data_IF_777524619714
#
_entry.id   IF_777524619714
#
_cell.length_a   1.000
_cell.length_b   1.000
_cell.length_c   1.000
_cell.angle_alpha   90.00
_cell.angle_beta   90.00
_cell.angle_gamma   90.00
#
_symmetry.space_group_name_H-M   'P 1'
#
loop_
_entity.id
_entity.type
_entity.pdbx_description
1 polymer ?
#
# COMPACT_ATOMS: atom_id res chain seq x y z
N UNK A 1 5.74 -6.10 -31.38
CA UNK A 1 6.14 -6.86 -30.23
C UNK A 1 6.18 -5.51 -28.79
N UNK A 2 4.54 -5.74 -28.29
CA UNK A 2 4.83 -5.47 -26.63
C UNK A 2 3.62 -5.90 -25.68
N UNK A 3 4.29 -6.91 -24.94
CA UNK A 3 3.38 -7.55 -24.50
C UNK A 3 3.13 -6.71 -23.26
N UNK A 4 1.17 -7.01 -23.20
CA UNK A 4 0.79 -5.91 -22.47
C UNK A 4 0.70 -6.48 -21.38
N UNK A 5 1.37 -5.63 -20.03
CA UNK A 5 1.30 -5.26 -19.02
C UNK A 5 0.12 -6.07 -18.29
N UNK A 6 0.76 -7.46 -17.62
CA UNK A 6 -0.59 -8.29 -17.35
C UNK A 6 -1.75 -7.97 -16.89
N UNK A 7 -3.03 -7.50 -16.76
CA UNK A 7 -3.80 -7.91 -16.05
C UNK A 7 -3.82 -8.71 -15.10
N UNK A 8 -3.33 -8.41 -13.86
CA UNK A 8 -2.85 -9.02 -12.38
C UNK A 8 -4.48 -8.98 -12.35
N UNK A 9 -5.39 -10.37 -12.49
CA UNK A 9 -6.25 -10.79 -12.13
C UNK A 9 -6.77 -10.23 -10.86
N UNK A 10 -8.27 -9.53 -10.61
CA UNK A 10 -8.77 -9.65 -9.87
C UNK A 10 -9.10 -10.99 -8.62
N UNK A 11 -8.26 -10.85 -7.98
CA UNK A 11 -8.46 -11.31 -6.84
C UNK A 11 -8.11 -10.51 -5.79
N UNK A 12 -8.89 -9.45 -5.32
CA UNK A 12 -9.02 -8.59 -4.80
C UNK A 12 -7.90 -9.04 -2.95
N UNK A 13 -6.67 -8.60 -3.35
CA UNK A 13 -5.93 -8.69 -2.63
C UNK A 13 -6.31 -8.55 -1.11
N UNK A 14 -6.47 -9.37 0.06
CA UNK A 14 -6.67 -9.37 1.04
C UNK A 14 -5.87 -7.46 1.39
N UNK A 15 -6.68 -6.95 2.54
CA UNK A 15 -6.61 -5.39 2.51
C UNK A 15 -6.67 -4.54 1.80
N UNK A 16 -6.96 -4.89 0.50
CA UNK A 16 -7.17 -3.83 -0.65
C UNK A 16 -7.49 -2.38 -0.41
N UNK A 17 -8.86 -2.80 0.29
CA UNK A 17 -9.53 -1.19 0.25
C UNK A 17 -9.17 -0.38 1.76
N UNK A 18 -8.72 -1.60 2.85
CA UNK A 18 -8.36 -1.10 3.78
C UNK A 18 -7.04 -0.35 3.35
N UNK A 19 -5.89 -0.39 2.24
CA UNK A 19 -5.07 0.33 2.06
C UNK A 19 -4.85 1.50 1.06
N UNK A 20 -6.14 1.36 0.38
CA UNK A 20 -7.10 2.26 -0.39
C UNK A 20 -7.31 3.84 0.80
N UNK A 21 -8.04 3.08 1.67
CA UNK A 21 -9.21 3.95 2.30
C UNK A 21 -7.56 4.72 3.77
N UNK A 22 -6.62 3.58 4.22
CA UNK A 22 -5.50 4.06 4.62
C UNK A 22 -4.83 5.14 3.89
N UNK A 23 -4.54 5.30 2.81
CA UNK A 23 -3.68 5.91 1.67
C UNK A 23 -4.23 7.17 1.77
N UNK A 24 -6.00 7.76 1.28
CA UNK A 24 -6.42 8.63 1.24
C UNK A 24 -6.34 9.20 2.54
N UNK A 25 -6.67 8.49 3.59
CA UNK A 25 -6.86 9.14 4.49
C UNK A 25 -4.83 9.74 5.57
N UNK A 26 -4.25 9.36 5.02
CA UNK A 26 -2.86 9.91 5.48
C UNK A 26 -1.95 10.99 4.63
N UNK A 27 -2.32 10.43 3.43
CA UNK A 27 -2.69 11.82 2.15
C UNK A 27 -2.89 12.66 2.19
N UNK A 28 -4.06 13.17 2.63
CA UNK A 28 -5.26 14.19 3.02
C UNK A 28 -5.72 14.36 1.61
N UNK A 29 -5.94 13.76 0.71
CA UNK A 29 -6.33 13.75 -0.71
C UNK A 29 -7.14 13.13 -1.44
N UNK A 30 -7.38 13.23 -2.40
CA UNK A 30 -7.79 11.91 -3.64
C UNK A 30 -6.72 11.57 -3.85
N UNK A 31 -6.45 9.97 -3.81
CA UNK A 31 -5.64 9.35 -5.04
C UNK A 31 -5.58 8.65 -5.80
N UNK A 32 -4.92 8.31 -7.01
CA UNK A 32 -4.56 7.92 -8.09
C UNK A 32 -4.38 5.98 -7.32
N UNK A 33 -5.13 5.46 -7.94
CA UNK A 33 -5.27 4.07 -7.38
C UNK A 33 -4.36 2.87 -8.05
N UNK A 34 -3.87 3.42 -9.04
CA UNK A 34 -3.03 2.91 -9.72
C UNK A 34 -1.47 3.77 -10.11
N UNK A 35 -1.28 4.37 -9.14
CA UNK A 35 0.06 5.33 -8.82
C UNK A 35 0.63 4.68 -7.45
N UNK A 36 2.19 5.31 -7.39
CA UNK A 36 2.70 5.00 -6.35
C UNK A 36 2.75 5.84 -5.20
N UNK A 37 3.16 5.63 -3.76
CA UNK A 37 2.89 6.83 -2.65
C UNK A 37 3.62 7.99 -3.23
N UNK A 38 4.89 7.83 -3.25
CA UNK A 38 5.20 9.28 -3.58
C UNK A 38 5.20 10.10 -4.75
N UNK A 39 4.77 9.52 -6.36
CA UNK A 39 3.31 10.07 -7.01
C UNK A 39 2.15 10.58 -6.84
N UNK A 40 1.65 10.17 -5.56
CA UNK A 40 0.20 10.81 -4.72
C UNK A 40 0.43 11.95 -3.71
N UNK A 41 1.70 12.44 -3.81
CA UNK A 41 2.06 13.50 -2.65
C UNK A 41 2.83 12.47 -1.48
N UNK A 42 3.11 11.65 -1.31
CA UNK A 42 3.51 10.76 0.10
C UNK A 42 4.97 11.47 0.00
N UNK A 43 5.54 11.10 1.24
CA UNK A 43 6.84 11.12 1.74
C UNK A 43 7.17 10.41 2.87
N UNK A 44 8.69 10.15 3.41
CA UNK A 44 8.78 9.46 4.64
C UNK A 44 8.38 9.63 5.89
N UNK A 45 7.59 10.74 6.32
CA UNK A 45 6.87 10.85 7.06
C UNK A 45 5.41 10.24 7.34
N UNK A 46 4.86 10.55 6.36
CA UNK A 46 3.47 9.42 5.79
C UNK A 46 3.66 7.65 5.88
N UNK A 47 5.11 7.89 5.10
CA UNK A 47 5.16 6.42 5.05
C UNK A 47 5.16 5.52 6.34
N UNK A 48 6.04 6.45 7.33
CA UNK A 48 6.06 6.12 8.44
C UNK A 48 4.51 6.01 9.86
N UNK A 49 3.99 6.27 9.36
CA UNK A 49 2.22 7.14 9.53
C UNK A 49 1.56 5.41 9.05
N UNK A 50 1.90 5.30 7.88
CA UNK A 50 0.84 3.92 7.04
C UNK A 50 1.55 3.20 7.73
N UNK A 51 3.00 2.62 8.48
CA UNK A 51 3.45 1.42 9.00
C UNK A 51 3.07 1.17 9.88
N UNK A 52 2.62 2.26 11.19
CA UNK A 52 2.17 2.35 12.51
C UNK A 52 1.21 1.92 12.07
N UNK A 53 0.17 2.34 11.34
CA UNK A 53 -1.50 2.35 11.18
C UNK A 53 -1.79 0.72 11.02
N UNK A 54 -0.72 0.25 10.01
CA UNK A 54 -1.22 -1.47 9.74
C UNK A 54 -0.58 -2.22 10.68
N UNK A 55 0.06 -1.70 11.62
CA UNK A 55 0.09 -2.53 12.87
C UNK A 55 -0.52 -2.40 13.78
N UNK A 56 -1.50 -1.24 13.97
CA UNK A 56 -2.07 -1.44 15.19
C UNK A 56 -3.19 -1.62 14.16
N UNK A 57 -3.80 -1.86 13.49
CA UNK A 57 -5.21 -2.49 13.07
C UNK A 57 -4.73 -3.97 12.39
N UNK A 58 -3.65 -4.68 12.30
CA UNK A 58 -3.74 -5.84 11.77
C UNK A 58 -2.22 -6.78 12.44
N UNK A 59 -1.72 -5.53 13.23
CA UNK A 59 -0.67 -6.42 14.04
C UNK A 59 0.16 -7.30 12.95
N UNK A 60 0.58 -7.30 11.26
CA UNK A 60 1.31 -7.19 10.68
C UNK A 60 2.50 -5.47 10.69
N UNK A 61 3.28 -6.42 10.17
CA UNK A 61 4.96 -5.50 10.01
C UNK A 61 5.67 -5.37 8.92
N UNK A 62 5.09 -4.21 7.87
CA UNK A 62 5.97 -4.43 6.80
C UNK A 62 6.89 -2.78 6.82
N UNK A 63 7.72 -2.62 6.19
CA UNK A 63 9.13 -1.92 6.11
C UNK A 63 8.17 -0.03 5.17
N UNK A 64 8.80 0.96 5.72
CA UNK A 64 8.60 1.83 5.58
C UNK A 64 8.84 2.42 4.04
N UNK A 65 10.19 1.88 3.46
CA UNK A 65 10.57 1.18 2.05
C UNK A 65 9.69 1.15 1.27
N UNK A 66 9.34 -0.31 1.76
CA UNK A 66 8.31 -0.70 1.01
C UNK A 66 7.28 0.09 0.75
N UNK A 67 6.45 0.79 1.21
CA UNK A 67 5.14 1.75 1.24
C UNK A 67 6.07 2.80 0.24
N UNK A 68 7.32 3.43 0.36
CA UNK A 68 7.46 4.67 -0.30
C UNK A 68 8.04 3.91 -1.72
N UNK A 69 8.28 2.29 -2.23
CA UNK A 69 8.58 2.12 -3.40
C UNK A 69 7.53 1.23 -3.74
N UNK A 70 6.03 1.23 -3.42
CA UNK A 70 4.61 0.72 -3.69
C UNK A 70 4.09 1.54 -4.73
N UNK A 71 4.06 0.70 -5.94
CA UNK A 71 3.32 1.13 -7.34
C UNK A 71 2.08 1.35 -7.04
N UNK A 72 1.33 1.14 -5.76
CA UNK A 72 0.10 1.06 -5.81
C UNK A 72 -0.41 0.88 -4.46
N UNK A 73 -1.73 1.12 -4.14
CA UNK A 73 -2.01 0.30 -2.23
C UNK A 73 -2.53 -1.04 -2.84
N UNK A 74 -2.82 -1.16 -4.23
CA UNK A 74 -2.61 -3.07 -3.94
C UNK A 74 -1.84 -3.60 -4.21
N UNK A 75 -0.81 -2.64 -4.97
CA UNK A 75 1.08 -3.24 -4.19
C UNK A 75 1.20 -3.69 -2.69
N UNK A 76 1.07 -2.90 -2.22
CA UNK A 76 1.22 -3.03 -0.74
C UNK A 76 0.33 -4.02 0.14
N UNK A 77 -1.14 -4.16 -0.46
CA UNK A 77 -2.01 -4.72 0.16
C UNK A 77 -1.39 -6.20 0.08
N UNK A 78 -0.73 -6.75 -1.12
CA UNK A 78 -0.38 -7.69 -1.72
C UNK A 78 1.11 -8.37 -0.72
N UNK A 79 1.92 -7.42 -0.55
CA UNK A 79 2.89 -7.29 0.52
C UNK A 79 2.06 -7.71 1.56
N UNK A 80 1.69 -6.64 2.38
CA UNK A 80 0.68 -7.08 3.89
C UNK A 80 0.33 -8.39 3.88
N UNK A 81 -0.68 -8.99 2.72
CA UNK A 81 -0.97 -10.24 3.05
C UNK A 81 0.06 -11.75 3.22
N UNK A 82 1.29 -11.33 2.80
CA UNK A 82 2.02 -12.36 2.95
C UNK A 82 3.10 -11.51 4.39
N UNK A 83 3.24 -10.61 5.03
CA UNK A 83 3.92 -10.11 6.13
C UNK A 83 3.97 -11.02 7.25
N UNK A 84 4.77 -10.90 8.14
CA UNK A 84 4.45 -11.42 9.26
C UNK A 84 3.78 -10.73 10.55
N UNK A 85 2.86 -11.36 11.18
CA UNK A 85 2.50 -11.15 12.25
C UNK A 85 3.62 -10.61 13.70
N UNK A 86 3.26 -9.46 14.03
CA UNK A 86 4.37 -9.10 15.04
C UNK A 86 4.24 -9.67 16.29
N UNK A 87 5.72 -9.67 17.27
CA UNK A 87 5.54 -11.24 17.68
C UNK A 87 5.59 -10.18 19.61
#
# INVERSE_FOLDING_TARGET
MSVSKQAFTDERAPYDEFMKELWAEVLGVEIDYDRGFLDNGGDSFRAVQIVNRVFEETGKEIDYLDVLEAQSPGALSRLLASAPSGR
#
